data_IF_308174447342
#
_entry.id   IF_308174447342
#
_cell.length_a   1.000
_cell.length_b   1.000
_cell.length_c   1.000
_cell.angle_alpha   90.00
_cell.angle_beta   90.00
_cell.angle_gamma   90.00
#
_symmetry.space_group_name_H-M   'P 1'
#
loop_
_entity.id
_entity.type
_entity.pdbx_description
1 polymer ?
#
# COMPACT_ATOMS: atom_id res chain seq x y z
N UNK A 1 -12.92 -6.46 -9.14
CA UNK A 1 -12.30 -6.62 -10.73
C UNK A 1 -10.90 -5.78 -10.57
N UNK A 2 -9.67 -6.28 -10.32
CA UNK A 2 -8.36 -5.56 -10.30
C UNK A 2 -7.70 -5.57 -9.24
N UNK A 3 -8.52 -5.45 -8.26
CA UNK A 3 -7.40 -5.38 -6.70
C UNK A 3 -6.11 -6.26 -6.29
N UNK A 4 -6.68 -7.56 -7.07
CA UNK A 4 -6.17 -8.25 -6.28
C UNK A 4 -4.78 -9.28 -6.44
N UNK A 5 -4.05 -7.62 -7.05
CA UNK A 5 -2.33 -8.61 -7.57
C UNK A 5 -0.92 -8.02 -6.92
N UNK A 6 -1.83 -6.65 -6.23
CA UNK A 6 -0.61 -5.37 -5.89
C UNK A 6 0.99 -5.82 -5.21
N UNK A 7 0.65 -6.13 -4.32
CA UNK A 7 2.07 -6.90 -3.53
C UNK A 7 2.07 -8.60 -3.68
N UNK A 8 1.75 -8.79 -4.33
CA UNK A 8 1.50 -10.34 -4.52
C UNK A 8 2.38 -10.74 -5.84
N UNK A 9 1.88 -9.87 -7.03
CA UNK A 9 2.73 -9.72 -7.94
C UNK A 9 4.47 -9.47 -7.45
N UNK A 10 4.63 -8.72 -6.47
CA UNK A 10 6.53 -8.93 -6.04
C UNK A 10 6.89 -10.55 -5.71
N UNK A 11 5.29 -10.44 -4.43
CA UNK A 11 5.98 -12.09 -4.31
C UNK A 11 6.18 -13.40 -5.06
N UNK A 12 5.27 -13.20 -5.96
CA UNK A 12 5.49 -14.17 -6.91
C UNK A 12 6.96 -14.08 -7.73
N UNK A 13 7.24 -12.44 -7.95
CA UNK A 13 8.94 -12.03 -8.21
C UNK A 13 10.18 -13.24 -7.35
N UNK A 14 10.00 -13.22 -6.19
CA UNK A 14 10.61 -13.43 -5.07
C UNK A 14 11.17 -12.28 -4.08
N UNK A 15 10.29 -11.35 -4.15
CA UNK A 15 10.61 -10.47 -3.37
C UNK A 15 9.88 -11.30 -2.06
N UNK A 16 10.78 -10.76 -1.09
CA UNK A 16 10.20 -10.91 0.88
C UNK A 16 10.62 -10.26 1.84
N UNK A 17 10.88 -9.01 1.36
CA UNK A 17 11.58 -7.97 1.96
C UNK A 17 10.15 -6.30 2.26
N UNK A 18 9.89 -6.20 3.47
CA UNK A 18 8.50 -5.17 3.42
C UNK A 18 9.47 -3.96 3.40
N UNK A 19 8.75 -2.91 2.95
CA UNK A 19 9.12 -1.81 1.97
C UNK A 19 8.00 -1.39 1.30
N UNK A 20 8.37 0.09 0.79
CA UNK A 20 7.75 0.78 -0.31
C UNK A 20 8.10 0.41 -1.93
N UNK A 21 6.99 -0.28 -2.33
CA UNK A 21 7.11 -0.49 -3.85
C UNK A 21 6.25 -0.10 -4.84
N UNK A 22 6.42 0.54 -6.00
CA UNK A 22 6.04 1.22 -6.78
C UNK A 22 5.03 0.31 -7.56
N UNK A 23 3.63 0.68 -7.47
CA UNK A 23 2.76 0.01 -8.43
C UNK A 23 1.97 0.81 -9.10
N UNK A 24 1.35 -0.16 -10.30
CA UNK A 24 0.71 0.29 -11.39
C UNK A 24 -0.42 -0.21 -11.79
N UNK A 25 -1.87 0.38 -11.14
CA UNK A 25 -3.31 -0.97 -11.01
C UNK A 25 -3.40 -0.21 -13.07
N UNK A 26 -4.27 -1.07 -13.46
CA UNK A 26 -4.96 -0.67 -14.27
C UNK A 26 -5.46 0.79 -14.72
N UNK A 27 -5.47 1.35 -15.74
CA UNK A 27 -5.88 2.65 -15.72
C UNK A 27 -5.19 4.04 -14.94
N UNK A 28 -4.59 3.48 -14.37
CA UNK A 28 -4.12 4.17 -12.74
C UNK A 28 -2.58 4.83 -13.53
N UNK A 29 -2.13 6.48 -12.84
CA UNK A 29 -0.98 6.52 -12.80
C UNK A 29 -0.17 5.70 -11.38
N UNK A 30 1.43 5.43 -11.86
CA UNK A 30 1.91 4.91 -10.78
C UNK A 30 1.96 5.49 -9.89
N UNK A 31 2.17 5.12 -8.62
CA UNK A 31 1.73 5.33 -7.00
C UNK A 31 2.91 4.47 -6.29
N UNK A 32 3.51 4.87 -4.96
CA UNK A 32 4.06 4.25 -4.33
C UNK A 32 3.03 3.39 -3.23
N UNK A 33 2.89 2.03 -2.64
CA UNK A 33 2.50 1.83 -1.61
C UNK A 33 3.38 0.90 -0.76
N UNK A 34 3.37 0.87 0.48
CA UNK A 34 3.79 0.28 1.79
C UNK A 34 3.40 -1.51 1.11
N UNK A 35 4.37 -2.46 0.61
CA UNK A 35 4.27 -3.84 1.26
C UNK A 35 4.51 -4.51 1.74
N UNK A 36 3.86 -5.11 2.45
CA UNK A 36 4.15 -6.52 3.81
C UNK A 36 3.89 -7.83 3.46
N UNK A 37 5.40 -8.25 3.01
CA UNK A 37 5.37 -9.98 3.11
C UNK A 37 5.43 -10.42 4.41
N UNK A 38 5.00 -11.42 4.25
CA UNK A 38 5.18 -12.61 5.23
C UNK A 38 5.81 -13.85 4.94
N UNK A 39 5.90 -15.16 5.45
CA UNK A 39 6.22 -16.41 4.90
C UNK A 39 4.72 -16.76 3.89
N UNK A 40 3.83 -16.90 4.07
CA UNK A 40 2.92 -17.29 3.34
C UNK A 40 2.14 -16.31 1.88
N UNK A 41 3.07 -14.97 2.07
CA UNK A 41 2.40 -14.59 0.71
C UNK A 41 3.04 -12.65 1.27
N UNK A 42 2.27 -11.56 0.58
CA UNK A 42 2.39 -10.62 0.48
C UNK A 42 1.05 -9.46 0.53
N UNK A 43 1.03 -8.71 1.06
CA UNK A 43 0.16 -7.71 1.63
C UNK A 43 0.15 -6.45 0.92
N UNK A 44 -0.80 -5.26 0.77
CA UNK A 44 -0.92 -4.20 0.46
C UNK A 44 -1.34 -3.29 1.25
N UNK A 45 -0.43 -2.39 2.29
CA UNK A 45 -1.08 -1.95 3.10
C UNK A 45 -1.58 -0.54 2.85
N UNK A 46 -2.88 -0.43 3.15
CA UNK A 46 -3.70 0.37 2.72
C UNK A 46 -3.90 1.93 3.22
N UNK A 47 -3.73 1.51 4.87
CA UNK A 47 -4.13 2.56 6.45
C UNK A 47 -3.02 1.84 7.19
N UNK A 48 -2.40 2.34 7.99
CA UNK A 48 -1.78 2.15 8.97
C UNK A 48 -1.58 2.68 10.49
N UNK A 49 -2.11 2.45 11.27
CA UNK A 49 -1.66 3.89 12.44
C UNK A 49 -0.68 3.17 13.63
N UNK A 50 -0.06 3.73 14.26
CA UNK A 50 0.91 3.63 14.92
C UNK A 50 0.82 4.99 15.95
N UNK A 51 0.92 4.76 17.09
CA UNK A 51 1.14 5.83 18.03
C UNK A 51 0.20 7.10 18.60
N UNK A 52 -0.95 7.55 17.50
CA UNK A 52 -1.71 8.66 17.50
C UNK A 52 -0.97 9.80 16.69
N UNK A 53 0.28 9.41 15.91
CA UNK A 53 1.00 10.94 15.65
C UNK A 53 0.50 11.57 14.25
N UNK A 54 0.05 10.67 13.82
CA UNK A 54 -1.57 11.20 12.44
C UNK A 54 -2.91 11.50 12.84
N UNK A 55 -3.30 12.26 12.64
CA UNK A 55 -4.41 12.67 12.99
C UNK A 55 -5.33 12.49 11.82
N UNK A 56 -6.28 11.37 12.09
CA UNK A 56 -7.20 11.00 11.25
C UNK A 56 -8.96 11.41 11.05
N UNK A 57 -8.96 12.63 11.38
CA UNK A 57 -9.96 13.39 11.46
C UNK A 57 -9.89 14.68 10.11
N UNK A 58 -9.34 14.14 9.23
CA UNK A 58 -9.50 14.73 7.91
C UNK A 58 -10.99 14.63 6.95
N UNK A 59 -10.71 15.77 6.33
CA UNK A 59 -11.34 16.15 4.94
C UNK A 59 -11.71 15.00 4.38
N UNK A 60 -12.83 14.91 3.13
CA UNK A 60 -13.39 13.85 2.18
C UNK A 60 -11.92 13.63 1.41
N UNK A 61 -11.74 14.59 0.61
CA UNK A 61 -10.53 15.14 -0.15
C UNK A 61 -8.93 14.77 0.02
N UNK A 62 -8.56 14.58 1.47
CA UNK A 62 -7.62 14.13 2.06
C UNK A 62 -7.76 12.52 2.11
N UNK A 63 -9.05 11.85 2.40
CA UNK A 63 -9.27 10.46 2.20
C UNK A 63 -8.95 10.17 0.78
N UNK A 64 -9.67 10.76 -0.62
CA UNK A 64 -9.71 10.78 -1.69
C UNK A 64 -7.80 10.45 -2.17
N UNK A 65 -7.53 11.67 -1.69
CA UNK A 65 -5.57 12.18 -2.19
C UNK A 65 -4.88 11.30 -1.45
N UNK A 66 -4.82 10.82 -0.29
CA UNK A 66 -4.17 10.11 1.13
C UNK A 66 -3.75 11.31 1.52
N UNK A 67 -3.48 10.76 3.32
CA UNK A 67 -2.45 11.47 4.18
C UNK A 67 -1.52 10.48 4.79
N UNK A 68 -0.59 11.32 5.29
CA UNK A 68 0.19 10.52 6.85
C UNK A 68 2.02 10.65 6.12
N UNK A 69 2.27 9.49 7.05
CA UNK A 69 3.63 9.33 6.30
C UNK A 69 3.86 7.85 5.51
N UNK A 70 4.48 7.57 4.92
CA UNK A 70 4.59 5.79 4.54
C UNK A 70 5.21 5.28 5.52
#
# INVERSE_FOLDING_TARGET
MVFLLTAMKFFNRGERNSGIYPIKPNQSKPFNVYCEFTAEGASTVIQRRQDGSVDFDQTWEKYEEGFGGP
#
